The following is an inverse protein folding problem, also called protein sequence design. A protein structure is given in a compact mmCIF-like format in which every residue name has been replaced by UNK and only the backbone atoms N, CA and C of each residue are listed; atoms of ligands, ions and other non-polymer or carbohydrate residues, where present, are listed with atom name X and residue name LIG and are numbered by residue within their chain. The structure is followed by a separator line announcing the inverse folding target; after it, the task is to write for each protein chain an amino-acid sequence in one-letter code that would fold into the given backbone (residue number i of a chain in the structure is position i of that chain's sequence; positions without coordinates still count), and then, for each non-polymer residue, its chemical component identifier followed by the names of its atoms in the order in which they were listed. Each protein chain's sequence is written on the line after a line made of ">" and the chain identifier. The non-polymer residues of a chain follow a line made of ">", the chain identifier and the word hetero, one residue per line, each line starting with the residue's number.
data_IF_060829262791
#
_entry.id   IF_060829262791
#
_cell.length_a   1.000
_cell.length_b   1.000
_cell.length_c   1.000
_cell.angle_alpha   90.00
_cell.angle_beta   90.00
_cell.angle_gamma   90.00
#
_symmetry.space_group_name_H-M   'P 1'
#
loop_
_entity.id
_entity.type
_entity.pdbx_description
1 polymer ?
#
# COMPACT_ATOMS: atom_id res chain seq x y z
N UNK A 1 -68.94 29.55 13.87
CA UNK A 1 -68.75 30.34 14.67
C UNK A 1 -68.78 29.50 16.12
N UNK A 2 -67.48 29.67 16.97
CA UNK A 2 -67.64 29.33 18.01
C UNK A 2 -67.04 27.78 18.48
N UNK A 3 -65.65 28.49 18.79
CA UNK A 3 -64.80 27.26 19.71
C UNK A 3 -64.96 26.75 21.18
N UNK A 4 -65.00 25.60 21.67
CA UNK A 4 -64.77 25.40 22.94
C UNK A 4 -63.37 25.43 23.54
N UNK A 5 -62.69 25.59 23.97
CA UNK A 5 -61.41 25.61 25.11
C UNK A 5 -61.97 24.74 26.61
N UNK A 6 -60.91 23.09 26.48
CA UNK A 6 -61.16 22.85 27.61
C UNK A 6 -59.46 22.58 28.11
N UNK A 7 -59.55 23.28 29.29
CA UNK A 7 -58.39 22.46 30.33
C UNK A 7 -58.06 21.55 31.05
N UNK A 8 -57.06 21.43 31.76
CA UNK A 8 -56.52 20.87 33.32
C UNK A 8 -56.39 19.17 32.64
N UNK A 9 -55.16 19.07 33.28
CA UNK A 9 -54.54 17.68 34.20
C UNK A 9 -52.98 17.21 33.26
N UNK A 10 -52.57 17.60 34.60
CA UNK A 10 -51.76 16.71 35.82
C UNK A 10 -51.25 15.39 35.74
N UNK A 11 -50.01 15.77 36.12
CA UNK A 11 -48.72 14.83 36.71
C UNK A 11 -48.73 13.27 36.68
N UNK A 12 -47.79 12.75 36.27
CA UNK A 12 -46.93 11.87 37.12
C UNK A 12 -45.51 11.30 36.49
N UNK A 13 -44.83 12.09 36.94
CA UNK A 13 -43.92 10.77 37.57
C UNK A 13 -43.32 9.60 36.64
N UNK A 14 -42.06 9.82 36.61
CA UNK A 14 -41.42 8.40 36.24
C UNK A 14 -39.78 8.89 36.36
N UNK A 15 -39.27 8.45 37.50
CA UNK A 15 -37.67 8.62 37.44
C UNK A 15 -37.02 7.77 36.68
N UNK A 16 -36.24 8.59 36.58
CA UNK A 16 -34.83 8.12 35.62
C UNK A 16 -33.41 8.49 36.05
N UNK A 17 -32.93 7.45 36.64
CA UNK A 17 -31.62 7.56 37.57
C UNK A 17 -30.54 8.48 37.46
N UNK A 18 -29.88 9.76 37.94
CA UNK A 18 -29.22 10.03 37.67
C UNK A 18 -27.62 9.99 38.00
N UNK A 19 -27.25 8.89 37.31
CA UNK A 19 -25.95 8.19 37.90
C UNK A 19 -24.87 9.35 37.01
N UNK A 20 -24.32 10.27 37.80
CA UNK A 20 -23.26 11.17 37.66
C UNK A 20 -21.83 10.61 37.66
N UNK A 21 -21.30 9.75 36.38
CA UNK A 21 -20.33 9.69 35.77
C UNK A 21 -19.37 10.77 35.41
N UNK A 22 -18.51 10.98 36.68
CA UNK A 22 -17.52 12.12 36.84
C UNK A 22 -16.15 11.44 35.78
N UNK A 23 -16.37 12.35 34.45
CA UNK A 23 -15.22 12.30 33.91
C UNK A 23 -14.16 13.16 33.90
N UNK A 24 -12.88 13.27 35.12
CA UNK A 24 -11.80 13.53 34.64
C UNK A 24 -11.40 13.87 33.34
N UNK A 25 -11.61 15.00 32.31
CA UNK A 25 -10.88 15.29 30.99
C UNK A 25 -9.79 16.22 31.39
N UNK A 26 -8.90 15.18 31.55
CA UNK A 26 -7.27 15.57 31.44
C UNK A 26 -6.94 16.39 30.05
N UNK A 27 -7.23 17.56 29.59
CA UNK A 27 -7.30 18.04 28.22
C UNK A 27 -5.61 18.77 28.24
N UNK A 28 -4.93 17.57 27.77
CA UNK A 28 -3.88 18.09 26.83
C UNK A 28 -3.99 17.99 25.58
N UNK A 29 -4.22 18.97 25.33
CA UNK A 29 -4.44 19.69 24.17
C UNK A 29 -2.99 19.98 23.54
N UNK A 30 -2.83 18.62 22.59
CA UNK A 30 -1.29 18.75 21.81
C UNK A 30 -2.17 19.63 20.81
N UNK A 31 -1.42 20.73 20.34
CA UNK A 31 -1.43 21.84 19.64
C UNK A 31 -0.66 21.18 18.39
N UNK A 32 -1.14 20.67 16.63
CA UNK A 32 -0.75 20.41 15.39
C UNK A 32 0.98 21.08 15.41
N UNK A 33 1.99 20.56 15.76
CA UNK A 33 3.08 21.17 15.42
C UNK A 33 3.09 21.21 13.71
N UNK A 34 2.63 22.76 13.01
CA UNK A 34 2.85 23.25 11.61
C UNK A 34 4.74 23.88 12.06
N UNK A 35 5.45 23.04 11.24
CA UNK A 35 6.73 23.69 11.04
C UNK A 35 6.66 24.51 9.98
N UNK A 36 7.44 25.38 10.29
CA UNK A 36 7.83 26.76 9.61
C UNK A 36 7.99 26.14 7.75
N UNK A 37 7.98 27.17 7.05
CA UNK A 37 8.25 26.61 5.22
C UNK A 37 9.61 26.17 5.62
N UNK A 38 10.19 25.53 4.82
CA UNK A 38 11.56 25.69 4.68
C UNK A 38 11.79 25.76 3.07
N UNK A 39 13.02 26.17 2.52
CA UNK A 39 13.07 26.52 1.02
C UNK A 39 13.88 25.45 0.71
N UNK A 40 13.64 24.10 -0.05
CA UNK A 40 14.16 23.11 -0.84
C UNK A 40 14.46 23.54 -2.10
N UNK A 41 15.93 23.56 -1.95
CA UNK A 41 17.00 24.29 -3.68
C UNK A 41 16.95 22.80 -4.09
N UNK A 42 16.74 22.64 -5.28
CA UNK A 42 16.75 21.14 -6.05
C UNK A 42 17.94 21.63 -6.94
N UNK A 43 19.15 21.29 -6.60
CA UNK A 43 20.28 21.59 -8.27
C UNK A 43 20.43 20.24 -8.48
N UNK A 44 19.67 20.43 -10.17
CA UNK A 44 19.64 19.08 -10.98
C UNK A 44 20.64 19.49 -11.55
N UNK A 45 22.19 18.35 -11.66
CA UNK A 45 23.38 18.63 -12.31
C UNK A 45 22.72 17.39 -13.78
N UNK A 46 22.57 18.17 -14.43
CA UNK A 46 22.45 17.38 -15.63
C UNK A 46 23.89 17.24 -15.93
N UNK A 47 24.67 16.21 -16.15
CA UNK A 47 25.65 15.87 -16.81
C UNK A 47 25.59 15.88 -18.39
N UNK A 48 25.16 16.78 -19.26
CA UNK A 48 24.44 16.61 -20.42
C UNK A 48 25.65 17.66 -21.21
N UNK A 49 27.28 17.54 -20.92
CA UNK A 49 27.97 18.21 -21.93
C UNK A 49 27.44 18.39 -23.63
N UNK A 50 26.70 18.95 -24.09
CA UNK A 50 26.54 19.26 -24.99
C UNK A 50 27.59 20.40 -26.44
N UNK A 51 28.06 20.16 -26.82
CA UNK A 51 28.39 21.01 -27.88
C UNK A 51 28.50 22.36 -28.53
N UNK A 52 29.05 23.68 -28.30
CA UNK A 52 28.54 24.92 -27.87
C UNK A 52 28.15 25.35 -28.79
N UNK A 53 27.93 25.14 -30.07
CA UNK A 53 27.78 25.65 -31.18
C UNK A 53 26.45 25.25 -32.06
N UNK A 54 25.09 25.80 -31.37
CA UNK A 54 23.89 25.89 -31.59
C UNK A 54 22.74 26.07 -31.01
N UNK A 55 23.48 27.70 -30.78
CA UNK A 55 22.63 28.67 -29.19
C UNK A 55 21.72 29.40 -30.60
N UNK A 56 21.40 29.35 -31.32
CA UNK A 56 20.73 30.72 -32.03
C UNK A 56 19.10 29.90 -32.91
N UNK A 57 17.70 29.99 -32.15
CA UNK A 57 16.69 29.78 -32.84
C UNK A 57 15.59 28.99 -32.11
N UNK A 58 15.86 28.35 -31.10
CA UNK A 58 14.34 27.09 -30.54
C UNK A 58 13.85 27.70 -29.25
N UNK A 59 14.07 29.02 -28.62
CA UNK A 59 13.84 29.61 -27.31
C UNK A 59 12.50 29.91 -27.39
N UNK A 60 11.82 30.30 -28.65
CA UNK A 60 10.37 29.85 -27.75
C UNK A 60 8.59 29.05 -28.14
N UNK A 61 9.20 27.99 -27.56
CA UNK A 61 7.57 27.46 -27.83
C UNK A 61 8.28 25.69 -27.06
N UNK A 62 9.02 25.26 -26.04
CA UNK A 62 9.11 24.29 -25.49
C UNK A 62 8.83 24.87 -23.84
N UNK A 63 7.75 25.02 -23.46
CA UNK A 63 7.44 25.19 -22.42
C UNK A 63 7.14 23.68 -22.12
N UNK A 64 7.93 23.06 -22.12
CA UNK A 64 7.98 21.51 -21.82
C UNK A 64 7.80 21.20 -20.22
N UNK A 65 6.43 21.61 -19.52
CA UNK A 65 6.31 21.04 -18.51
C UNK A 65 6.07 19.85 -18.70
N UNK A 66 6.88 19.15 -17.47
CA UNK A 66 6.85 17.87 -16.72
C UNK A 66 5.78 17.16 -16.92
N UNK A 67 5.02 17.03 -17.74
CA UNK A 67 3.75 16.29 -17.57
C UNK A 67 4.36 15.04 -16.88
N UNK A 68 3.42 15.16 -15.62
CA UNK A 68 3.16 13.82 -14.73
C UNK A 68 2.41 12.70 -15.10
N UNK A 69 2.91 11.76 -16.15
CA UNK A 69 2.11 11.17 -16.66
C UNK A 69 0.91 10.88 -15.35
N UNK A 70 -0.43 10.62 -15.97
CA UNK A 70 -1.32 10.06 -14.67
C UNK A 70 -1.42 9.03 -14.40
N UNK A 71 -0.15 7.90 -13.97
CA UNK A 71 0.40 6.92 -13.85
C UNK A 71 -1.30 6.12 -13.27
N UNK A 72 -2.11 5.10 -13.50
CA UNK A 72 -3.49 4.97 -13.17
C UNK A 72 -2.85 3.65 -12.19
N UNK A 73 -3.33 3.83 -10.54
CA UNK A 73 -2.81 3.06 -10.02
C UNK A 73 -3.81 2.19 -9.54
N UNK A 74 -3.81 0.86 -9.75
CA UNK A 74 -4.77 -0.29 -9.32
C UNK A 74 -4.55 -0.05 -7.58
N UNK A 75 -5.83 -0.53 -7.34
CA UNK A 75 -5.69 -0.73 -5.36
C UNK A 75 -4.78 -1.93 -5.16
N UNK A 76 -4.06 -1.68 -4.00
CA UNK A 76 -3.06 -2.96 -3.50
C UNK A 76 -3.97 -3.79 -3.04
N UNK A 77 -2.98 -5.29 -3.41
CA UNK A 77 -3.75 -6.57 -3.06
C UNK A 77 -2.62 -7.34 -2.09
N UNK A 78 -3.38 -7.70 -1.15
CA UNK A 78 -2.34 -8.47 -0.15
C UNK A 78 -3.00 -10.07 -0.25
N UNK A 79 -1.92 -11.14 -0.18
CA UNK A 79 -1.79 -12.19 0.02
C UNK A 79 -1.32 -12.70 0.98
N UNK A 80 -2.09 -13.78 1.97
CA UNK A 80 -1.77 -14.17 2.86
C UNK A 80 -1.18 -15.73 2.63
N UNK A 81 0.37 -15.47 3.22
CA UNK A 81 1.15 -17.11 2.95
C UNK A 81 1.73 -17.15 4.52
N UNK A 82 2.38 -18.78 4.41
CA UNK A 82 3.42 -19.13 5.49
C UNK A 82 4.57 -19.12 4.86
N UNK A 83 5.98 -19.10 5.52
CA UNK A 83 7.18 -19.23 5.16
C UNK A 83 7.04 -20.60 4.43
N UNK A 84 6.53 -21.92 4.79
CA UNK A 84 7.03 -23.13 4.95
C UNK A 84 6.18 -23.01 2.99
N UNK A 85 5.09 -22.05 2.53
CA UNK A 85 4.64 -21.97 1.19
C UNK A 85 5.83 -21.32 0.43
N UNK A 86 6.35 -20.43 0.50
CA UNK A 86 7.80 -20.32 -0.08
C UNK A 86 9.05 -20.89 -0.30
N UNK A 87 8.99 -22.27 0.65
CA UNK A 87 10.01 -22.99 0.48
C UNK A 87 10.97 -23.60 -0.55
N UNK A 88 10.41 -23.65 -1.69
CA UNK A 88 11.00 -24.29 -2.88
C UNK A 88 10.80 -23.02 -3.89
N UNK A 89 12.16 -22.23 -3.93
CA UNK A 89 12.10 -21.73 -5.44
C UNK A 89 11.78 -21.87 -6.29
N UNK A 90 11.01 -21.24 -7.65
CA UNK A 90 10.44 -21.52 -8.99
C UNK A 90 8.51 -22.15 -8.21
N UNK A 91 8.17 -22.35 -7.40
CA UNK A 91 6.91 -22.62 -7.09
C UNK A 91 5.79 -21.37 -7.47
N UNK A 92 4.96 -20.95 -8.01
CA UNK A 92 4.10 -20.42 -8.37
C UNK A 92 3.22 -20.35 -7.16
N UNK A 93 2.90 -19.09 -7.00
CA UNK A 93 1.88 -18.67 -5.55
C UNK A 93 0.65 -18.54 -6.31
N UNK A 94 0.92 -17.51 -6.79
CA UNK A 94 -0.84 -16.78 -7.41
C UNK A 94 -0.25 -16.47 -8.59
N UNK A 95 -1.17 -15.94 -9.30
CA UNK A 95 -1.26 -15.21 -10.74
C UNK A 95 -1.81 -13.89 -10.43
N UNK A 96 -1.59 -12.79 -10.76
CA UNK A 96 -1.78 -11.45 -11.11
C UNK A 96 -3.11 -11.10 -11.54
N UNK A 97 -4.53 -10.38 -10.93
CA UNK A 97 -5.72 -10.12 -11.95
C UNK A 97 -5.23 -9.68 -12.77
N UNK A 98 -6.01 -10.61 -14.13
CA UNK A 98 -6.26 -9.91 -15.42
C UNK A 98 -7.47 -9.03 -15.95
N UNK A 99 -7.50 -7.88 -16.22
CA UNK A 99 -8.60 -6.57 -16.65
C UNK A 99 -8.64 -7.23 -18.07
N UNK A 100 -7.78 -7.83 -18.77
CA UNK A 100 -7.56 -7.93 -20.29
C UNK A 100 -6.32 -8.96 -20.45
N UNK A 101 -6.87 -9.79 -21.46
CA UNK A 101 -5.71 -10.71 -21.75
C UNK A 101 -4.33 -10.37 -22.27
N UNK A 102 -4.28 -9.45 -22.62
CA UNK A 102 -3.29 -8.91 -23.33
C UNK A 102 -2.81 -8.10 -22.44
N UNK A 103 -2.64 -8.26 -21.10
CA UNK A 103 -2.00 -7.75 -19.78
C UNK A 103 -0.87 -8.32 -20.17
N UNK A 104 0.40 -7.48 -19.74
CA UNK A 104 1.65 -7.95 -19.67
C UNK A 104 1.97 -7.41 -18.63
N UNK A 105 3.05 -7.96 -17.33
CA UNK A 105 3.54 -7.69 -16.45
C UNK A 105 4.90 -7.51 -15.79
N UNK A 106 5.26 -6.47 -15.45
CA UNK A 106 6.63 -6.35 -15.20
C UNK A 106 7.12 -5.45 -13.77
N UNK A 107 7.99 -6.09 -12.83
CA UNK A 107 8.29 -5.76 -11.98
C UNK A 107 9.14 -4.50 -11.72
N UNK A 108 8.63 -3.44 -11.59
CA UNK A 108 9.17 -1.90 -10.69
C UNK A 108 10.83 -2.31 -10.86
N UNK A 109 11.40 -3.43 -9.86
CA UNK A 109 12.41 -3.64 -9.00
C UNK A 109 12.63 -4.73 -9.20
N UNK A 110 14.17 -5.42 -8.74
CA UNK A 110 14.53 -6.38 -8.20
C UNK A 110 14.44 -6.69 -6.77
N UNK A 111 13.25 -7.75 -6.57
CA UNK A 111 13.02 -8.39 -5.04
C UNK A 111 13.56 -9.75 -4.78
N UNK A 112 13.94 -9.91 -3.81
CA UNK A 112 14.76 -11.30 -3.35
C UNK A 112 14.11 -12.57 -3.13
N UNK A 113 12.94 -12.22 -3.06
CA UNK A 113 11.96 -13.20 -2.37
C UNK A 113 10.94 -13.96 -3.81
N UNK A 114 10.81 -12.97 -4.77
CA UNK A 114 9.87 -12.91 -5.53
C UNK A 114 10.45 -12.65 -7.36
N UNK A 115 9.74 -13.70 -8.02
CA UNK A 115 9.67 -13.63 -9.57
C UNK A 115 8.72 -13.17 -10.02
N UNK A 116 8.31 -12.25 -11.17
CA UNK A 116 7.04 -12.38 -11.94
C UNK A 116 7.22 -12.18 -13.31
N UNK A 117 6.41 -13.32 -13.99
CA UNK A 117 6.28 -13.54 -15.11
C UNK A 117 5.40 -12.00 -15.90
N UNK A 118 5.39 -12.38 -16.97
CA UNK A 118 4.98 -11.32 -18.33
C UNK A 118 3.35 -11.87 -18.39
N UNK A 119 3.25 -13.30 -18.19
CA UNK A 119 2.10 -13.75 -17.73
C UNK A 119 1.58 -13.03 -16.61
N UNK A 120 1.86 -12.90 -15.69
CA UNK A 120 1.15 -12.44 -14.45
C UNK A 120 1.56 -13.66 -13.42
N UNK A 121 2.24 -14.72 -13.98
CA UNK A 121 2.63 -15.78 -12.42
C UNK A 121 3.62 -14.85 -11.61
N UNK A 122 3.22 -14.73 -10.64
CA UNK A 122 4.30 -14.61 -8.89
C UNK A 122 4.88 -15.91 -8.66
N UNK A 123 6.27 -15.93 -8.68
CA UNK A 123 7.34 -17.40 -8.16
C UNK A 123 7.96 -17.11 -6.97
N UNK A 124 8.54 -18.50 -6.42
CA UNK A 124 9.37 -17.98 -5.81
C UNK A 124 10.48 -17.97 -5.97
N UNK A 125 11.69 -17.02 -5.81
CA UNK A 125 12.79 -16.75 -6.60
C UNK A 125 13.76 -17.26 -5.24
N UNK A 126 13.99 -16.71 -4.20
CA UNK A 126 14.37 -17.39 -3.27
C UNK A 126 13.65 -18.11 -2.32
N UNK A 127 14.09 -19.16 -1.32
CA UNK A 127 13.70 -19.60 -0.25
C UNK A 127 12.87 -18.68 0.86
N UNK A 128 11.24 -18.26 1.11
CA UNK A 128 11.16 -17.45 2.03
C UNK A 128 11.96 -17.55 3.49
N UNK A 129 12.33 -16.22 3.97
CA UNK A 129 12.96 -16.69 5.40
C UNK A 129 12.21 -15.29 6.15
N UNK A 130 11.53 -16.04 6.91
CA UNK A 130 10.62 -14.94 7.69
C UNK A 130 11.48 -14.21 8.85
N UNK A 131 13.17 -14.69 8.68
CA UNK A 131 13.99 -13.86 10.03
C UNK A 131 14.47 -12.98 9.12
N UNK A 132 14.42 -13.18 7.88
CA UNK A 132 15.18 -12.43 7.40
C UNK A 132 14.05 -11.22 6.71
N UNK A 133 12.72 -11.50 6.65
CA UNK A 133 12.12 -10.38 6.35
C UNK A 133 12.08 -8.84 7.08
N UNK A 134 12.08 -7.57 7.14
CA UNK A 134 12.00 -6.37 7.32
C UNK A 134 10.78 -6.75 8.89
N UNK A 135 10.89 -5.18 9.58
CA UNK A 135 10.11 -5.22 10.81
C UNK A 135 8.74 -5.62 10.62
N UNK A 136 7.60 -5.35 9.39
CA UNK A 136 6.60 -5.57 8.83
C UNK A 136 6.87 -7.13 8.22
N UNK A 137 7.43 -8.05 7.93
CA UNK A 137 7.20 -9.14 7.65
C UNK A 137 6.44 -9.80 6.62
N UNK A 138 6.66 -8.74 5.94
CA UNK A 138 6.08 -8.64 4.49
C UNK A 138 6.87 -8.92 3.21
N UNK A 139 6.70 -8.77 2.34
CA UNK A 139 7.27 -8.79 0.67
C UNK A 139 6.67 -8.53 0.16
N UNK A 140 7.19 -6.89 -0.18
CA UNK A 140 6.47 -5.46 -0.79
C UNK A 140 6.94 -5.41 -1.91
N UNK A 141 6.32 -5.23 -2.91
CA UNK A 141 6.75 -4.84 -4.27
C UNK A 141 5.58 -4.30 -5.43
N UNK A 142 6.53 -3.63 -6.26
CA UNK A 142 5.49 -3.11 -7.29
C UNK A 142 5.72 -3.76 -8.47
N UNK A 143 4.12 -3.79 -9.38
CA UNK A 143 4.90 -4.07 -10.46
C UNK A 143 3.70 -3.49 -11.40
N UNK A 144 4.33 -3.02 -12.79
CA UNK A 144 3.81 -2.45 -14.23
C UNK A 144 2.88 -3.60 -14.68
N UNK A 145 1.82 -2.83 -15.34
CA UNK A 145 0.67 -3.60 -16.05
C UNK A 145 0.70 -2.52 -17.29
N UNK A 146 1.19 -3.44 -18.63
CA UNK A 146 0.95 -2.66 -19.69
C UNK A 146 -0.04 -3.12 -20.41
N UNK A 147 -0.86 -2.82 -21.09
CA UNK A 147 -1.59 -3.44 -22.31
C UNK A 147 -2.72 -2.80 -23.27
N UNK A 148 -3.42 -3.22 -23.86
CA UNK A 148 -4.09 -2.27 -25.40
C UNK A 148 -5.28 -1.51 -24.97
N UNK A 149 -5.81 -1.73 -23.52
CA UNK A 149 -6.77 -0.52 -22.49
C UNK A 149 -6.10 0.46 -21.31
N UNK A 150 -4.59 0.64 -21.31
CA UNK A 150 -4.01 0.86 -20.59
C UNK A 150 -3.47 2.15 -21.40
N UNK A 151 -3.86 3.70 -21.21
CA UNK A 151 -3.50 4.32 -22.01
C UNK A 151 -1.95 5.14 -20.95
N UNK A 152 -1.57 4.56 -20.38
CA UNK A 152 -0.29 5.04 -19.93
C UNK A 152 0.32 3.27 -19.00
N UNK A 153 1.33 3.57 -18.50
CA UNK A 153 1.67 2.43 -17.43
C UNK A 153 0.79 2.15 -15.75
N UNK A 154 -0.25 1.32 -15.58
CA UNK A 154 -0.40 1.05 -14.52
C UNK A 154 0.70 0.30 -13.76
N UNK A 155 0.62 1.47 -12.14
CA UNK A 155 1.62 0.44 -11.12
C UNK A 155 0.00 -0.10 -10.14
N UNK A 156 0.70 -1.37 -9.71
CA UNK A 156 0.21 -2.05 -8.46
C UNK A 156 1.16 -2.21 -7.45
N UNK A 157 0.42 -1.92 -6.23
CA UNK A 157 1.39 -2.54 -5.22
C UNK A 157 0.91 -3.95 -4.79
N UNK A 158 1.88 -4.70 -4.86
CA UNK A 158 1.58 -5.93 -4.18
C UNK A 158 2.56 -6.29 -2.46
N UNK A 159 1.76 -6.92 -1.54
CA UNK A 159 1.87 -7.31 -0.01
C UNK A 159 1.77 -8.69 -0.01
N UNK A 160 2.82 -9.29 0.36
CA UNK A 160 2.82 -10.77 1.04
C UNK A 160 3.00 -10.92 2.51
N UNK A 161 2.02 -10.56 3.21
CA UNK A 161 2.13 -10.90 4.66
C UNK A 161 3.22 -12.43 4.81
N UNK A 162 3.85 -13.04 5.74
CA UNK A 162 4.57 -14.01 5.41
C UNK A 162 4.61 -14.28 7.19
N UNK A 163 3.35 -15.54 7.53
CA UNK A 163 3.83 -15.72 8.93
C UNK A 163 4.79 -17.38 9.17
N UNK A 164 5.54 -16.91 10.23
CA UNK A 164 6.44 -18.18 11.05
C UNK A 164 6.08 -19.02 11.80
N UNK A 165 5.13 -19.92 10.72
CA UNK A 165 4.92 -21.05 11.28
C UNK A 165 5.79 -22.53 10.63
N UNK A 166 6.80 -21.80 11.47
CA UNK A 166 7.97 -23.16 11.58
C UNK A 166 7.34 -24.48 11.79
N UNK A 167 7.06 -25.43 11.22
CA UNK A 167 6.44 -26.96 11.34
C UNK A 167 7.50 -27.24 12.79
N UNK A 168 6.81 -26.97 13.99
CA UNK A 168 7.56 -27.76 15.22
C UNK A 168 8.02 -29.37 15.11
N UNK A 169 9.20 -28.91 15.14
CA UNK A 169 10.13 -30.57 15.20
C UNK A 169 10.27 -30.52 16.62
N UNK A 170 8.95 -31.46 16.49
CA UNK A 170 8.83 -32.76 18.36
C UNK A 170 9.81 -33.57 17.58
N UNK A 171 11.13 -32.89 18.65
CA UNK A 171 12.42 -34.11 18.38
C UNK A 171 12.25 -35.74 19.67
N UNK A 172 11.57 -36.45 18.47
CA UNK A 172 11.14 -38.16 18.78
C UNK A 172 12.41 -38.63 19.22
N UNK A 173 12.87 -38.21 20.48
CA UNK A 173 14.21 -39.17 20.75
C UNK A 173 13.82 -40.67 21.16
N UNK A 174 14.25 -41.15 20.35
CA UNK A 174 13.58 -42.67 20.14
C UNK A 174 14.77 -43.32 21.06
N UNK A 175 14.82 -43.50 22.75
CA UNK A 175 15.48 -44.01 23.61
C UNK A 175 14.74 -45.50 23.58
N UNK A 176 16.30 -46.56 22.47
CA UNK A 176 16.83 -47.78 22.61
C UNK A 176 17.09 -48.21 23.86
N UNK A 177 16.01 -49.05 24.76
CA UNK A 177 16.31 -49.88 26.27
C UNK A 177 16.93 -50.88 25.72
#
# INVERSE_FOLDING_TARGET
>A
MSVPTMQTGTNHDAGTEDLQAEHQDSGHVQTPRVSAPFSVYIEVYSEELLPEDEIDQTLENNQILPVRQKRSVRPTKSYEYKETDGSKPGKVMFQLDKKHPQETYKMEGPVKWVEVDSSGDVRVKEPWDYEQLGKEKTIDFWVFVTGPNINGESSSLLLIPCDSLKPSLKKITNKVS
#
